data_IF_355461866492
#
_entry.id   IF_355461866492
#
_cell.length_a   1.000
_cell.length_b   1.000
_cell.length_c   1.000
_cell.angle_alpha   90.00
_cell.angle_beta   90.00
_cell.angle_gamma   90.00
#
_symmetry.space_group_name_H-M   'P 1'
#
loop_
_entity.id
_entity.type
_entity.pdbx_description
1 polymer ?
#
# COMPACT_ATOMS: atom_id res chain seq x y z
N UNK A 1 -11.42 16.28 19.61
CA UNK A 1 -12.06 16.26 18.61
C UNK A 1 -11.34 15.37 17.11
N UNK A 2 -11.93 14.42 16.52
CA UNK A 2 -11.28 13.75 15.54
C UNK A 2 -11.36 14.67 14.35
N UNK A 3 -10.28 14.61 13.77
CA UNK A 3 -9.55 15.31 12.66
C UNK A 3 -10.45 14.45 11.00
N UNK A 4 -11.25 14.50 10.39
CA UNK A 4 -11.10 13.55 9.27
C UNK A 4 -10.36 13.16 8.57
N UNK A 5 -10.16 12.19 7.92
CA UNK A 5 -9.63 11.75 6.46
C UNK A 5 -9.67 12.66 5.13
N UNK A 6 -8.44 12.98 5.22
CA UNK A 6 -8.94 13.89 4.04
C UNK A 6 -8.36 12.42 2.53
N UNK A 7 -9.50 12.77 1.67
CA UNK A 7 -9.49 12.05 0.12
C UNK A 7 -9.04 12.92 -0.81
N UNK A 8 -7.75 12.81 -1.17
CA UNK A 8 -7.55 13.71 -2.66
C UNK A 8 -8.42 13.49 -3.83
N UNK A 9 -8.47 15.02 -3.91
CA UNK A 9 -9.27 15.42 -5.11
C UNK A 9 -8.11 16.38 -6.40
N UNK A 10 -8.47 15.83 -7.45
CA UNK A 10 -7.76 15.78 -8.55
C UNK A 10 -8.16 17.27 -8.94
N UNK A 11 -7.20 18.34 -9.48
CA UNK A 11 -7.95 19.68 -9.88
C UNK A 11 -7.29 19.75 -11.43
N UNK A 12 -7.73 18.83 -12.45
CA UNK A 12 -7.58 19.05 -13.94
C UNK A 12 -8.02 18.10 -14.96
N UNK A 13 -8.23 18.14 -15.75
CA UNK A 13 -8.72 18.07 -16.91
C UNK A 13 -8.81 16.35 -16.98
N UNK A 14 -10.18 15.46 -16.95
CA UNK A 14 -10.19 13.94 -16.93
C UNK A 14 -9.45 13.26 -18.53
N UNK A 15 -8.68 12.64 -18.64
CA UNK A 15 -8.34 11.95 -19.70
C UNK A 15 -8.56 10.36 -19.19
N UNK A 16 -9.63 9.44 -19.71
CA UNK A 16 -9.69 8.23 -19.05
C UNK A 16 -8.64 7.26 -20.15
N UNK A 17 -7.77 7.37 -20.00
CA UNK A 17 -6.99 6.11 -20.42
C UNK A 17 -6.51 4.90 -19.24
N UNK A 18 -7.83 4.80 -18.71
CA UNK A 18 -7.81 3.54 -17.88
C UNK A 18 -7.09 2.33 -18.36
N UNK A 19 -5.54 1.96 -17.42
CA UNK A 19 -5.04 1.00 -17.95
C UNK A 19 -6.06 -0.44 -17.68
N UNK A 20 -6.71 -1.15 -18.51
CA UNK A 20 -7.94 -2.06 -18.53
C UNK A 20 -7.17 -2.96 -17.09
N UNK A 21 -5.85 -3.03 -17.43
CA UNK A 21 -5.47 -3.88 -15.58
C UNK A 21 -5.78 -3.40 -14.08
N UNK A 22 -5.41 -1.82 -14.56
CA UNK A 22 -6.01 -1.65 -13.32
C UNK A 22 -7.49 -1.86 -12.22
N UNK A 23 -8.53 -2.13 -13.64
CA UNK A 23 -9.96 -2.42 -13.19
C UNK A 23 -10.15 -3.45 -12.95
N UNK A 24 -9.53 -4.10 -14.12
CA UNK A 24 -9.18 -6.16 -13.49
C UNK A 24 -9.13 -6.54 -12.45
N UNK A 25 -7.73 -5.50 -11.67
CA UNK A 25 -7.03 -6.11 -10.83
C UNK A 25 -8.41 -5.23 -9.77
N UNK A 26 -8.68 -4.24 -9.44
CA UNK A 26 -9.32 -3.34 -8.35
C UNK A 26 -10.97 -4.23 -7.89
N UNK A 27 -11.45 -5.21 -9.96
CA UNK A 27 -12.43 -6.21 -9.24
C UNK A 27 -12.11 -7.23 -8.87
N UNK A 28 -11.18 -7.77 -9.47
CA UNK A 28 -10.38 -9.34 -8.70
C UNK A 28 -10.39 -8.71 -6.82
N UNK A 29 -9.39 -7.41 -6.91
CA UNK A 29 -9.25 -7.08 -5.19
C UNK A 29 -10.84 -7.36 -4.57
N UNK A 30 -11.58 -6.57 -5.56
CA UNK A 30 -12.68 -6.46 -4.18
C UNK A 30 -13.23 -7.66 -4.34
N UNK A 31 -13.72 -8.51 -5.24
CA UNK A 31 -13.94 -10.01 -4.89
C UNK A 31 -12.95 -11.25 -4.05
N UNK A 32 -11.74 -11.22 -4.37
CA UNK A 32 -10.92 -11.86 -3.42
C UNK A 32 -10.19 -11.33 -2.19
N UNK A 33 -10.81 -10.09 -1.72
CA UNK A 33 -10.08 -9.64 -0.83
C UNK A 33 -10.06 -10.58 0.44
N UNK A 34 -11.58 -10.79 0.66
CA UNK A 34 -11.97 -11.86 1.80
C UNK A 34 -11.64 -13.12 2.16
N UNK A 35 -10.37 -13.82 0.47
CA UNK A 35 -10.17 -14.80 0.50
C UNK A 35 -8.41 -14.48 1.51
N UNK A 36 -8.06 -13.76 0.83
CA UNK A 36 -6.71 -13.28 1.27
C UNK A 36 -6.89 -12.72 2.17
N UNK A 37 -7.25 -12.34 3.02
CA UNK A 37 -7.51 -11.43 4.31
C UNK A 37 -8.48 -11.84 5.04
N UNK A 38 -8.26 -12.49 6.29
CA UNK A 38 -9.41 -12.45 7.09
C UNK A 38 -10.31 -11.33 7.84
N UNK A 39 -11.21 -11.58 8.50
CA UNK A 39 -11.78 -10.15 9.12
C UNK A 39 -10.78 -9.43 10.10
N UNK A 40 -10.58 -10.82 10.95
CA UNK A 40 -9.38 -10.34 11.81
C UNK A 40 -8.26 -9.62 11.36
N UNK A 41 -7.28 -10.05 10.37
CA UNK A 41 -6.21 -9.37 10.06
C UNK A 41 -7.09 -7.89 9.55
N UNK A 42 -8.33 -7.82 8.78
CA UNK A 42 -8.92 -6.61 8.33
C UNK A 42 -8.92 -5.14 9.30
N UNK A 43 -9.69 -6.25 10.99
CA UNK A 43 -9.76 -5.43 11.82
C UNK A 43 -8.87 -4.84 12.52
N UNK A 44 -7.28 -5.84 12.70
CA UNK A 44 -6.15 -5.34 13.16
C UNK A 44 -5.38 -4.77 12.43
N UNK A 45 -5.16 -4.72 11.25
CA UNK A 45 -4.88 -3.65 10.27
C UNK A 45 -5.38 -2.29 10.42
N UNK A 46 -6.71 -2.08 10.84
CA UNK A 46 -7.79 -0.95 10.78
C UNK A 46 -6.89 -0.45 12.38
N UNK A 47 -6.97 -1.04 13.15
CA UNK A 47 -6.62 -0.60 14.59
C UNK A 47 -5.14 -0.17 14.51
N UNK A 48 -4.01 -1.00 14.08
CA UNK A 48 -2.98 -0.19 13.61
C UNK A 48 -2.71 1.35 13.62
N UNK A 49 -3.04 0.93 11.97
CA UNK A 49 -3.26 2.57 11.52
C UNK A 49 -4.32 3.31 12.23
N UNK A 50 -4.94 2.85 12.95
CA UNK A 50 -5.77 4.07 13.79
C UNK A 50 -5.10 4.44 14.62
N UNK A 51 -4.15 3.68 15.71
CA UNK A 51 -3.73 4.00 16.63
C UNK A 51 -2.24 4.93 16.14
N UNK A 52 -1.90 4.84 15.37
CA UNK A 52 -0.56 5.88 14.78
C UNK A 52 -1.33 6.94 13.74
N UNK A 53 -2.64 7.46 13.81
CA UNK A 53 -3.78 8.38 13.21
C UNK A 53 -3.95 9.61 14.54
N UNK A 54 -3.85 9.36 15.51
CA UNK A 54 -4.47 10.43 16.38
C UNK A 54 -3.90 11.57 16.46
N UNK A 55 -4.84 12.81 16.25
CA UNK A 55 -4.66 14.33 16.18
C UNK A 55 -3.89 14.70 15.59
N UNK A 56 -3.81 13.85 14.19
CA UNK A 56 -3.29 14.11 13.03
C UNK A 56 -3.80 14.38 11.87
N UNK A 57 -3.60 14.90 10.76
CA UNK A 57 -4.06 15.07 9.53
C UNK A 57 -3.32 14.11 8.86
N UNK A 58 -3.73 13.55 7.70
CA UNK A 58 -3.21 12.05 7.04
C UNK A 58 -4.05 11.97 5.74
N UNK A 59 -3.57 11.73 4.65
CA UNK A 59 -3.76 11.18 3.44
C UNK A 59 -4.03 9.81 3.25
N UNK A 60 -5.45 9.12 2.89
CA UNK A 60 -5.53 7.89 3.25
C UNK A 60 -5.46 7.28 1.55
N UNK A 61 -4.42 6.48 1.85
CA UNK A 61 -4.32 5.68 0.34
C UNK A 61 -4.52 4.57 0.67
N UNK A 62 -5.56 3.85 1.42
CA UNK A 62 -6.04 2.15 2.04
C UNK A 62 -7.24 2.03 1.05
N UNK A 63 -7.66 2.86 0.58
CA UNK A 63 -9.18 2.16 -0.75
C UNK A 63 -8.98 1.93 -1.95
N UNK A 64 -9.70 1.37 -2.61
CA UNK A 64 -9.93 1.11 -4.12
C UNK A 64 -9.93 2.31 -4.50
N UNK A 65 -10.95 3.65 -4.26
CA UNK A 65 -10.83 4.74 -4.80
C UNK A 65 -9.11 5.61 -4.84
N UNK A 66 -8.57 5.41 -3.90
CA UNK A 66 -7.11 6.24 -3.69
C UNK A 66 -6.59 5.76 -4.60
N UNK A 67 -6.35 4.44 -4.91
CA UNK A 67 -5.55 3.54 -5.68
C UNK A 67 -5.87 3.23 -7.07
N UNK A 68 -6.84 3.79 -7.52
CA UNK A 68 -7.58 4.33 -9.03
C UNK A 68 -6.90 6.10 -9.12
N UNK A 69 -7.10 6.55 -8.38
CA UNK A 69 -6.39 7.64 -8.33
C UNK A 69 -5.17 8.01 -8.26
N UNK A 70 -4.14 6.96 -7.37
CA UNK A 70 -2.70 7.41 -7.54
C UNK A 70 -2.08 6.49 -9.15
N UNK A 71 -2.77 5.53 -9.48
CA UNK A 71 -2.38 4.90 -10.69
C UNK A 71 -2.61 6.15 -11.78
N UNK A 72 -3.45 6.79 -11.89
CA UNK A 72 -4.12 8.13 -12.63
C UNK A 72 -2.55 8.84 -12.68
N UNK A 73 -2.52 8.94 -11.53
CA UNK A 73 -1.38 9.87 -11.25
C UNK A 73 -0.36 9.99 -11.49
N UNK A 74 0.13 8.54 -11.27
CA UNK A 74 1.49 7.71 -11.98
C UNK A 74 1.70 7.80 -13.45
N UNK A 75 0.45 7.48 -14.15
CA UNK A 75 0.26 7.27 -15.45
C UNK A 75 0.46 9.15 -16.14
N UNK A 76 -0.26 10.00 -15.38
CA UNK A 76 -0.12 11.26 -16.09
C UNK A 76 1.12 12.25 -15.38
N UNK A 77 2.08 11.61 -15.04
CA UNK A 77 3.50 11.78 -14.15
C UNK A 77 3.08 13.34 -13.03
N UNK A 78 1.89 12.82 -12.42
CA UNK A 78 1.88 14.02 -11.16
C UNK A 78 1.83 13.29 -9.94
N UNK A 79 1.03 14.22 -9.01
CA UNK A 79 1.19 13.96 -7.65
C UNK A 79 -0.23 13.72 -7.14
N UNK A 80 -0.68 12.79 -6.39
CA UNK A 80 -2.22 12.47 -5.91
C UNK A 80 -1.72 12.87 -4.43
N UNK A 81 -2.29 14.27 -3.86
CA UNK A 81 -2.29 14.88 -2.77
C UNK A 81 -1.53 16.69 -2.69
N UNK A 82 -2.06 17.16 -1.64
CA UNK A 82 -1.17 18.53 -1.66
C UNK A 82 -0.08 18.29 -1.07
N UNK A 83 0.94 18.71 -2.12
CA UNK A 83 2.46 18.93 -1.36
C UNK A 83 2.54 19.35 0.12
N UNK A 84 3.33 18.82 0.86
CA UNK A 84 3.57 19.42 2.30
C UNK A 84 2.05 19.63 3.08
N UNK A 85 1.30 19.13 2.94
CA UNK A 85 -0.41 19.24 3.87
C UNK A 85 -0.20 18.34 5.00
N UNK A 86 0.36 17.24 4.80
CA UNK A 86 -0.21 15.56 5.61
C UNK A 86 1.26 15.03 6.86
N UNK A 87 0.81 15.51 7.78
CA UNK A 87 1.69 14.94 8.71
C UNK A 87 1.55 13.44 9.06
N UNK A 88 0.59 12.55 8.38
CA UNK A 88 0.90 10.98 8.30
C UNK A 88 0.27 10.59 6.43
N UNK A 89 0.91 9.47 6.00
CA UNK A 89 0.46 8.75 5.02
C UNK A 89 0.16 8.00 4.82
N UNK A 90 -1.30 7.19 4.49
CA UNK A 90 -1.29 5.57 4.87
C UNK A 90 -1.18 4.46 3.62
N UNK A 91 -0.39 3.89 3.19
CA UNK A 91 0.25 2.99 2.61
C UNK A 91 -0.51 1.68 2.93
N UNK A 92 -1.34 1.01 2.37
CA UNK A 92 -2.54 -0.04 2.88
C UNK A 92 -3.38 -0.35 1.76
N UNK A 93 -3.87 -1.74 1.88
CA UNK A 93 -4.97 -2.10 0.99
C UNK A 93 -4.70 -2.00 -0.38
N UNK A 94 -5.51 -1.86 -1.13
CA UNK A 94 -4.92 -2.32 -3.19
C UNK A 94 -3.92 -1.87 -3.76
N UNK A 95 -3.93 -0.69 -3.15
CA UNK A 95 -2.72 0.21 -3.33
C UNK A 95 -1.27 -0.37 -3.69
N UNK A 96 -1.03 -1.25 -2.23
CA UNK A 96 0.17 -1.95 -1.91
C UNK A 96 0.83 -3.24 -3.25
N UNK A 97 -0.50 -3.51 -3.50
CA UNK A 97 -0.37 -4.41 -4.48
C UNK A 97 -0.63 -3.64 -5.70
N UNK A 98 -1.33 -3.42 -5.99
CA UNK A 98 -1.24 -2.86 -7.50
C UNK A 98 -0.06 -1.62 -7.96
N UNK A 99 0.82 -0.99 -7.43
CA UNK A 99 1.96 -0.53 -7.70
C UNK A 99 2.94 -1.09 -7.27
N UNK A 100 4.12 -0.76 -7.91
CA UNK A 100 5.53 -1.03 -7.10
C UNK A 100 5.74 -0.34 -6.26
N UNK A 101 6.31 -0.93 -5.15
CA UNK A 101 6.80 -0.03 -3.62
C UNK A 101 7.56 1.18 -4.23
N UNK A 102 9.21 1.23 -4.88
CA UNK A 102 9.63 2.14 -5.28
C UNK A 102 8.82 3.13 -5.90
N UNK A 103 8.05 2.90 -6.51
CA UNK A 103 7.07 3.70 -6.96
C UNK A 103 6.03 5.03 -6.30
N UNK A 104 5.89 3.92 -5.36
CA UNK A 104 4.74 4.44 -4.13
C UNK A 104 5.43 5.25 -3.23
N UNK A 105 6.53 4.73 -2.57
CA UNK A 105 7.63 5.57 -1.70
C UNK A 105 7.71 6.71 -2.26
N UNK A 106 7.98 6.83 -3.78
CA UNK A 106 8.33 8.04 -4.21
C UNK A 106 6.96 9.26 -4.65
N UNK A 107 6.01 8.89 -4.30
CA UNK A 107 5.26 9.38 -4.82
C UNK A 107 4.27 10.09 -3.12
N UNK A 108 4.74 9.01 -2.40
CA UNK A 108 4.42 9.78 -0.88
C UNK A 108 5.05 10.55 -0.16
N UNK A 109 6.56 11.06 -0.78
CA UNK A 109 7.18 12.19 -0.45
C UNK A 109 6.70 13.22 -0.02
N UNK A 110 6.19 13.49 -1.62
CA UNK A 110 5.69 15.05 -1.80
C UNK A 110 4.79 15.75 -0.95
N UNK A 111 3.82 14.65 -0.52
CA UNK A 111 1.94 15.11 0.08
C UNK A 111 2.54 15.19 1.31
N UNK A 112 4.16 14.83 2.29
CA UNK A 112 4.17 14.79 3.56
C UNK A 112 4.47 15.86 3.83
N UNK A 113 4.65 16.46 4.97
CA UNK A 113 4.94 17.78 5.62
C UNK A 113 6.63 17.72 5.96
N UNK A 114 7.61 18.22 6.43
CA UNK A 114 8.87 17.93 6.84
C UNK A 114 8.50 17.39 8.03
N UNK A 115 8.98 16.08 8.09
CA UNK A 115 8.99 15.27 9.71
C UNK A 115 7.98 14.49 9.24
N UNK A 116 6.94 14.59 8.37
CA UNK A 116 5.67 13.44 8.24
C UNK A 116 6.01 11.98 7.86
N UNK A 117 4.47 11.33 8.59
CA UNK A 117 5.33 9.82 8.68
C UNK A 117 4.35 8.81 7.47
N UNK A 118 5.09 8.32 7.25
CA UNK A 118 4.63 7.10 6.32
C UNK A 118 3.90 5.63 6.65
N UNK A 119 2.73 5.84 7.05
CA UNK A 119 1.98 4.25 7.77
C UNK A 119 1.81 3.16 7.06
N UNK A 120 2.72 2.18 6.87
CA UNK A 120 2.23 1.34 5.61
C UNK A 120 2.41 -0.06 6.04
N UNK A 121 1.06 -0.64 5.52
CA UNK A 121 0.93 -2.62 5.49
C UNK A 121 1.35 -3.14 4.37
N UNK A 122 2.42 -3.75 4.44
CA UNK A 122 2.73 -4.16 2.88
C UNK A 122 3.23 -5.68 2.80
N UNK A 123 2.24 -6.56 2.14
CA UNK A 123 2.58 -7.67 1.99
C UNK A 123 3.73 -8.04 1.42
N UNK A 124 4.32 -9.25 2.48
CA UNK A 124 6.13 -9.00 2.30
C UNK A 124 6.60 -10.76 2.24
N UNK A 125 7.50 -11.16 1.50
CA UNK A 125 8.44 -12.13 2.75
C UNK A 125 9.13 -12.07 3.55
N UNK A 126 8.33 -13.07 4.41
CA UNK A 126 9.62 -13.43 5.71
C UNK A 126 11.13 -13.44 5.74
N UNK A 127 11.25 -14.10 4.70
CA UNK A 127 12.76 -14.28 4.36
C UNK A 127 13.03 -14.80 2.66
N UNK A 128 14.48 -15.27 2.97
CA UNK A 128 15.03 -16.11 1.86
C UNK A 128 14.62 -17.86 1.67
N UNK A 129 13.88 -18.24 2.70
CA UNK A 129 13.51 -19.56 2.68
C UNK A 129 13.21 -20.45 1.33
N UNK A 130 13.73 -21.23 0.84
CA UNK A 130 13.05 -21.86 0.42
C UNK A 130 11.59 -21.90 -0.30
N UNK A 131 11.04 -22.21 0.58
CA UNK A 131 9.42 -21.98 1.12
C UNK A 131 8.86 -20.61 -0.01
N UNK A 132 9.77 -19.61 0.43
CA UNK A 132 8.82 -18.72 0.71
C UNK A 132 9.53 -18.06 -1.44
N UNK A 133 10.57 -18.76 -1.64
CA UNK A 133 10.59 -18.83 -3.18
C UNK A 133 9.76 -19.93 -3.75
N UNK A 134 9.57 -20.99 -2.96
CA UNK A 134 8.37 -21.72 -3.92
C UNK A 134 6.97 -21.21 -3.96
N UNK A 135 6.65 -20.11 -2.84
CA UNK A 135 5.79 -19.22 -2.58
C UNK A 135 5.78 -18.44 -3.75
N UNK A 136 6.80 -17.50 -4.20
CA UNK A 136 6.80 -16.94 -4.49
C UNK A 136 7.05 -16.92 -6.65
N UNK A 137 7.41 -18.36 -6.84
CA UNK A 137 6.90 -19.01 -7.97
C UNK A 137 5.67 -18.94 -8.51
N UNK A 138 4.58 -19.61 -7.13
CA UNK A 138 3.09 -19.71 -7.59
C UNK A 138 2.28 -18.13 -7.57
N UNK A 139 3.17 -17.37 -6.93
CA UNK A 139 2.33 -16.00 -6.52
C UNK A 139 2.48 -15.18 -8.23
N UNK A 140 3.49 -15.52 -8.77
CA UNK A 140 4.48 -15.10 -9.94
C UNK A 140 3.08 -15.29 -11.49
N UNK A 141 2.38 -16.10 -11.24
CA UNK A 141 1.55 -16.13 -11.91
C UNK A 141 0.26 -15.36 -12.00
N UNK A 142 -0.09 -14.46 -10.59
CA UNK A 142 -0.50 -13.81 -10.19
C UNK A 142 -0.15 -11.95 -10.34
N UNK A 143 1.10 -12.05 -10.99
CA UNK A 143 1.29 -10.76 -11.87
C UNK A 143 1.54 -9.68 -10.29
N UNK A 144 2.25 -10.39 -9.13
CA UNK A 144 2.93 -9.49 -8.05
C UNK A 144 3.89 -10.02 -7.39
N UNK A 145 5.43 -8.92 -7.58
CA UNK A 145 6.64 -9.46 -7.17
C UNK A 145 6.61 -8.79 -5.90
N UNK A 146 6.29 -10.17 -4.94
CA UNK A 146 7.07 -10.14 -3.19
C UNK A 146 8.15 -9.72 -3.24
N UNK A 147 8.26 -8.76 -1.80
CA UNK A 147 9.99 -8.57 -1.99
C UNK A 147 9.96 -9.05 -0.43
N UNK A 148 11.04 -9.19 -0.14
CA UNK A 148 11.84 -9.31 1.65
C UNK A 148 11.22 -7.81 2.31
N UNK A 149 11.05 -7.95 3.47
CA UNK A 149 11.10 -6.88 4.62
C UNK A 149 12.80 -6.19 4.60
N UNK A 150 13.56 -6.63 3.86
CA UNK A 150 15.18 -6.22 3.72
C UNK A 150 15.11 -5.28 2.32
N UNK A 151 14.24 -5.75 1.40
CA UNK A 151 14.67 -5.12 0.00
C UNK A 151 13.42 -3.88 0.09
N UNK A 152 12.10 -3.70 0.81
CA UNK A 152 11.41 -2.91 1.13
C UNK A 152 11.97 -1.80 1.72
N UNK A 153 13.09 -2.00 3.05
CA UNK A 153 13.27 -1.23 4.08
C UNK A 153 14.50 -0.75 2.96
N UNK A 154 14.93 -0.89 2.03
CA UNK A 154 16.44 -0.83 1.12
C UNK A 154 16.09 0.51 -0.01
N UNK A 155 14.47 -0.08 -0.60
CA UNK A 155 13.30 0.86 -1.41
C UNK A 155 13.01 2.39 -0.59
N UNK A 156 12.59 2.31 0.67
CA UNK A 156 12.36 3.36 1.57
C UNK A 156 13.72 4.43 1.94
N UNK A 157 14.53 4.11 1.75
CA UNK A 157 15.69 4.51 2.46
C UNK A 157 16.22 5.57 1.09
N UNK A 158 16.10 4.43 -0.22
CA UNK A 158 16.43 5.22 -1.52
C UNK A 158 15.09 6.62 -1.64
N UNK A 159 14.18 6.44 -1.15
CA UNK A 159 13.16 7.86 -1.52
C UNK A 159 13.75 8.67 0.08
N UNK A 160 14.05 8.42 0.53
CA UNK A 160 14.53 9.49 1.44
C UNK A 160 13.87 9.41 3.21
N UNK A 161 13.45 8.08 2.96
CA UNK A 161 12.67 7.83 4.26
C UNK A 161 13.09 6.66 5.40
N UNK A 162 12.81 6.54 6.22
CA UNK A 162 13.65 5.90 7.41
C UNK A 162 12.61 5.04 7.94
N UNK A 163 12.35 3.81 8.47
CA UNK A 163 12.06 2.55 9.26
C UNK A 163 11.96 3.12 10.41
N UNK A 164 10.67 3.42 11.49
CA UNK A 164 10.96 3.29 12.94
C UNK A 164 11.23 1.91 13.03
N UNK A 165 11.79 1.14 13.38
CA UNK A 165 12.44 0.16 14.19
C UNK A 165 11.68 -0.46 15.19
N UNK A 166 11.27 0.31 16.21
CA UNK A 166 10.35 0.46 17.29
C UNK A 166 8.84 -0.08 16.91
N UNK A 167 8.51 0.65 15.88
CA UNK A 167 7.31 0.19 15.07
C UNK A 167 6.72 -0.49 14.06
N UNK A 168 7.69 -1.08 13.44
CA UNK A 168 7.97 -1.95 11.99
C UNK A 168 8.00 -3.42 12.84
N UNK A 169 7.40 -4.54 11.77
CA UNK A 169 6.94 -5.85 12.24
C UNK A 169 6.69 -6.47 11.81
N UNK A 170 6.59 -7.66 11.28
CA UNK A 170 6.29 -8.70 10.32
C UNK A 170 4.87 -9.64 11.54
N UNK A 171 3.89 -9.96 10.93
CA UNK A 171 2.65 -10.34 10.93
C UNK A 171 2.80 -11.23 9.92
N UNK A 172 2.40 -13.16 10.13
CA UNK A 172 1.64 -13.48 9.64
C UNK A 172 0.44 -13.60 9.19
N UNK A 173 0.08 -13.83 7.89
CA UNK A 173 -1.47 -13.60 7.69
C UNK A 173 -1.51 -14.78 6.76
N UNK A 174 -1.90 -16.28 7.84
CA UNK A 174 -2.17 -17.07 6.85
C UNK A 174 -2.95 -17.56 6.28
N UNK A 175 -4.44 -17.11 5.75
CA UNK A 175 -5.22 -17.36 4.59
C UNK A 175 -4.53 -16.91 3.47
N UNK A 176 -3.49 -16.24 3.38
CA UNK A 176 -2.93 -15.67 2.48
C UNK A 176 -1.96 -16.72 1.62
N UNK A 177 -1.25 -17.28 3.16
CA UNK A 177 -0.15 -18.98 2.49
C UNK A 177 -1.43 -19.63 2.10
N UNK A 178 -2.58 -19.51 2.23
CA UNK A 178 -3.54 -20.90 1.93
C UNK A 178 -4.32 -20.63 0.78
N UNK A 179 -4.46 -19.40 0.38
CA UNK A 179 -5.08 -18.76 -0.87
C UNK A 179 -3.97 -19.10 -2.02
N UNK A 180 -2.75 -18.88 -1.70
CA UNK A 180 -1.58 -19.53 -2.52
C UNK A 180 -1.50 -20.88 -2.84
N UNK A 181 -1.59 -21.58 -1.98
CA UNK A 181 -1.21 -23.04 -1.90
C UNK A 181 -2.09 -23.79 -1.95
N UNK A 182 -3.52 -23.61 -2.03
CA UNK A 182 -4.88 -23.90 -2.76
C UNK A 182 -5.07 -23.84 -4.42
N UNK A 183 -4.14 -23.59 -5.24
CA UNK A 183 -4.51 -22.82 -6.33
C UNK A 183 -3.31 -23.46 -7.42
#
# INVERSE_FOLDING_TARGET
>A
MDRPAASGMFVGAMSPTFSAAGAEFLQHYARDAQIRWSLEDLAAQREFVNTRLVDCQWLDWSTASAALQLVQAVHAQTSLGAHEKYDALVLAGPIVELIEPTTLFRQAVSPLRPGGKLIGLMPCLRDNSPESEHFMRHAAAMLWPYYTGEELVEMLRENGLREDSRASGFTAIPQFNDAVSQR
#
